data_IF_759322756083
#
_entry.id   IF_759322756083
#
_cell.length_a   1.000
_cell.length_b   1.000
_cell.length_c   1.000
_cell.angle_alpha   90.00
_cell.angle_beta   90.00
_cell.angle_gamma   90.00
#
_symmetry.space_group_name_H-M   'P 1'
#
loop_
_entity.id
_entity.type
_entity.pdbx_description
1 polymer ?
#
# COMPACT_ATOMS: atom_id res chain seq x y z
N UNK A 1 -26.78 4.28 -8.35
CA UNK A 1 -25.77 3.24 -7.83
C UNK A 1 -24.37 3.21 -8.62
N UNK A 2 -23.30 3.66 -7.60
CA UNK A 2 -22.36 3.53 -8.00
C UNK A 2 -22.26 2.29 -8.05
N UNK A 3 -21.90 1.71 -9.07
CA UNK A 3 -20.99 -0.09 -9.51
C UNK A 3 -19.90 -0.44 -8.82
N UNK A 4 -20.09 -1.42 -8.01
CA UNK A 4 -19.00 -2.27 -7.20
C UNK A 4 -17.69 -2.06 -7.89
N UNK A 5 -17.15 -1.21 -7.30
CA UNK A 5 -15.58 -1.32 -7.60
C UNK A 5 -15.14 -2.99 -7.93
N UNK A 6 -14.64 -3.12 -8.78
CA UNK A 6 -14.01 -4.59 -9.66
C UNK A 6 -12.79 -4.90 -8.91
N UNK A 7 -12.59 -5.79 -8.67
CA UNK A 7 -11.36 -6.65 -7.90
C UNK A 7 -10.16 -6.65 -8.40
N UNK A 8 -10.00 -5.42 -8.86
CA UNK A 8 -8.65 -4.82 -9.55
C UNK A 8 -8.19 -3.71 -9.35
N UNK A 9 -8.61 -3.27 -8.74
CA UNK A 9 -8.14 -1.84 -7.69
C UNK A 9 -7.02 -2.08 -6.91
N UNK A 10 -5.91 -1.78 -7.68
CA UNK A 10 -4.61 -1.89 -6.60
C UNK A 10 -4.91 -1.05 -5.20
N UNK A 11 -4.53 -2.04 -4.40
CA UNK A 11 -4.39 -2.02 -2.78
C UNK A 11 -3.42 -2.08 -2.44
N UNK A 12 -2.67 -1.63 -1.74
CA UNK A 12 -1.10 -1.42 -0.92
C UNK A 12 -0.76 -1.37 -0.40
N UNK A 13 -0.24 -2.07 0.90
CA UNK A 13 0.30 -2.06 2.16
C UNK A 13 1.62 -1.94 2.28
N UNK A 14 2.39 -1.21 2.62
CA UNK A 14 3.82 -1.00 3.00
C UNK A 14 4.15 -1.13 4.46
N UNK A 15 4.97 -2.36 4.55
CA UNK A 15 5.02 -2.68 6.49
C UNK A 15 5.91 -1.31 6.66
N UNK A 16 5.98 -0.77 7.83
CA UNK A 16 6.73 0.29 8.81
C UNK A 16 8.48 -0.59 9.13
N UNK A 17 9.28 0.14 9.62
CA UNK A 17 10.33 0.41 10.35
C UNK A 17 11.05 -1.14 10.65
N UNK A 18 9.63 -1.49 11.85
CA UNK A 18 10.08 -2.16 12.42
C UNK A 18 9.09 -3.64 12.31
N UNK A 19 9.89 -4.42 11.32
CA UNK A 19 9.11 -5.92 10.76
C UNK A 19 9.14 -7.02 11.91
N UNK A 20 9.55 -6.52 13.18
CA UNK A 20 9.69 -7.70 14.19
C UNK A 20 7.97 -8.01 14.35
N UNK A 21 7.12 -7.13 14.33
CA UNK A 21 5.67 -6.92 14.70
C UNK A 21 5.04 -7.91 13.49
N UNK A 22 5.41 -8.06 12.71
CA UNK A 22 5.19 -8.71 11.53
C UNK A 22 5.49 -10.16 11.83
N UNK A 23 6.52 -10.67 12.17
CA UNK A 23 7.04 -12.15 12.49
C UNK A 23 6.23 -12.33 13.43
N UNK A 24 6.12 -11.81 14.85
CA UNK A 24 5.29 -12.38 16.08
C UNK A 24 3.98 -12.95 15.31
N UNK A 25 2.83 -12.16 14.68
CA UNK A 25 1.59 -12.53 14.52
C UNK A 25 1.49 -13.52 13.07
N UNK A 26 2.83 -13.85 12.82
CA UNK A 26 2.45 -14.94 11.68
C UNK A 26 1.93 -16.22 12.27
N UNK A 27 1.77 -16.57 13.28
CA UNK A 27 1.28 -17.88 14.37
C UNK A 27 -0.47 -17.78 14.12
N UNK A 28 -0.75 -16.12 14.19
CA UNK A 28 -2.05 -16.23 14.14
C UNK A 28 -2.88 -15.79 12.64
N UNK A 29 -1.79 -16.41 11.40
CA UNK A 29 -3.22 -15.94 10.29
C UNK A 29 -2.23 -16.76 8.84
N UNK A 30 -1.19 -17.11 9.22
CA UNK A 30 -0.43 -18.51 7.81
C UNK A 30 -0.07 -17.15 6.37
N UNK A 31 0.20 -15.97 6.33
CA UNK A 31 -0.26 -15.38 5.01
C UNK A 31 0.85 -14.77 4.62
N UNK A 32 2.32 -14.79 5.37
CA UNK A 32 3.55 -14.73 4.59
C UNK A 32 4.69 -15.46 5.41
N UNK A 33 5.35 -16.15 4.55
CA UNK A 33 6.53 -17.49 5.42
C UNK A 33 7.35 -16.75 6.32
N UNK A 34 7.53 -17.47 7.85
CA UNK A 34 8.69 -17.07 8.47
C UNK A 34 9.87 -17.00 7.95
N UNK A 35 10.20 -17.89 6.57
CA UNK A 35 11.75 -18.06 6.50
C UNK A 35 11.94 -16.62 5.47
N UNK A 36 11.03 -16.02 5.01
CA UNK A 36 10.49 -14.56 3.93
C UNK A 36 11.21 -13.93 4.90
N UNK A 37 10.22 -13.47 6.10
CA UNK A 37 10.52 -12.28 6.82
C UNK A 37 11.95 -12.07 7.83
N UNK A 38 12.57 -13.71 8.42
CA UNK A 38 13.67 -13.21 8.88
C UNK A 38 14.71 -13.04 7.72
N UNK A 39 14.64 -12.93 7.12
CA UNK A 39 15.52 -12.57 6.11
C UNK A 39 15.06 -11.12 5.35
N UNK A 40 14.24 -10.55 5.84
CA UNK A 40 13.87 -9.63 5.62
C UNK A 40 14.77 -8.38 6.84
N UNK A 41 15.04 -8.78 7.85
CA UNK A 41 14.95 -7.71 8.64
C UNK A 41 16.51 -7.77 8.86
N UNK A 42 17.63 -8.64 8.60
CA UNK A 42 18.68 -8.75 7.78
C UNK A 42 19.13 -7.87 7.32
N UNK A 43 18.21 -7.63 6.46
CA UNK A 43 18.65 -7.43 5.09
C UNK A 43 18.08 -5.41 4.56
N UNK A 44 17.41 -5.47 5.76
CA UNK A 44 16.64 -4.08 5.98
C UNK A 44 15.60 -4.19 4.70
N UNK A 45 14.99 -5.26 4.55
CA UNK A 45 13.53 -5.44 3.26
C UNK A 45 12.61 -5.10 4.38
N UNK A 46 11.48 -4.11 3.27
CA UNK A 46 10.49 -3.90 3.38
C UNK A 46 9.30 -4.69 3.02
N UNK A 47 8.42 -5.60 3.27
CA UNK A 47 7.76 -5.90 2.40
C UNK A 47 6.65 -5.10 2.08
N UNK A 48 5.67 -5.52 0.57
CA UNK A 48 5.06 -4.73 0.16
C UNK A 48 3.94 -5.87 -0.13
N UNK A 49 2.71 -5.51 0.43
CA UNK A 49 2.22 -6.12 0.86
C UNK A 49 0.52 -5.86 -0.13
N UNK A 50 0.11 -6.45 -1.25
CA UNK A 50 -1.18 -6.10 -1.79
C UNK A 50 -2.26 -7.33 -1.80
N UNK A 51 -3.58 -6.24 -2.03
CA UNK A 51 -4.93 -7.11 -1.97
C UNK A 51 -4.84 -7.77 -3.73
N UNK A 52 -4.70 -9.17 -3.60
CA UNK A 52 -5.09 -9.76 -5.13
C UNK A 52 -5.80 -10.54 -5.07
N UNK A 53 -7.42 -11.04 -5.37
CA UNK A 53 -8.21 -11.61 -5.65
C UNK A 53 -8.93 -12.57 -3.93
N UNK A 54 -8.71 -10.94 -3.14
CA UNK A 54 -9.45 -11.10 -2.07
C UNK A 54 -8.06 -11.90 -1.00
N UNK A 55 -6.92 -11.89 -1.58
CA UNK A 55 -6.24 -12.70 -0.25
C UNK A 55 -4.86 -11.50 -0.41
N UNK A 56 -4.65 -11.73 0.60
CA UNK A 56 -2.99 -10.34 0.87
C UNK A 56 -1.96 -11.55 0.44
N UNK A 57 -0.80 -11.14 -0.26
CA UNK A 57 0.18 -11.12 -0.77
C UNK A 57 1.35 -10.53 -0.75
N UNK A 58 2.51 -10.96 -0.13
CA UNK A 58 3.44 -10.08 -0.79
C UNK A 58 3.97 -10.29 -2.12
N UNK A 59 4.33 -8.96 -2.60
CA UNK A 59 4.14 -8.85 -4.12
C UNK A 59 5.48 -8.58 -4.08
N UNK A 60 5.99 -7.90 -3.04
CA UNK A 60 7.49 -7.50 -3.63
C UNK A 60 8.42 -7.12 -2.32
N UNK A 61 9.71 -7.03 -2.11
CA UNK A 61 10.17 -6.83 -1.05
C UNK A 61 11.14 -5.42 -1.38
N UNK A 62 11.19 -3.78 -0.43
CA UNK A 62 11.75 -3.02 -1.24
C UNK A 62 12.77 -2.87 0.10
N UNK A 63 14.13 -2.70 -0.30
CA UNK A 63 15.51 -2.59 0.62
C UNK A 63 15.98 -0.89 0.93
N UNK A 64 16.13 -0.44 2.12
CA UNK A 64 16.34 0.80 2.03
C UNK A 64 16.06 0.97 3.66
N UNK A 65 16.59 2.48 4.18
CA UNK A 65 16.34 2.34 5.08
C UNK A 65 15.97 4.22 5.43
N UNK A 66 15.43 4.66 4.18
CA UNK A 66 14.84 5.92 4.17
C UNK A 66 13.56 5.60 3.73
N UNK A 67 12.91 5.33 4.87
CA UNK A 67 11.16 4.85 5.02
C UNK A 67 10.31 5.90 4.32
N UNK A 68 10.78 7.33 4.11
CA UNK A 68 9.85 8.18 3.37
C UNK A 68 9.94 8.23 1.79
N UNK A 69 11.62 7.89 1.68
CA UNK A 69 11.75 7.96 0.09
C UNK A 69 11.21 6.62 -0.50
N UNK A 70 11.24 5.12 0.18
CA UNK A 70 10.52 3.94 -0.13
C UNK A 70 9.11 4.63 -0.73
N UNK A 71 8.50 4.85 0.61
CA UNK A 71 6.62 5.23 0.28
C UNK A 71 6.67 6.08 -0.94
N UNK A 72 7.51 7.15 -1.18
CA UNK A 72 7.11 8.06 -2.34
C UNK A 72 7.54 7.29 -3.51
N UNK A 73 8.73 6.20 -3.67
CA UNK A 73 9.07 5.71 -4.37
C UNK A 73 7.53 4.37 -5.30
N UNK A 74 7.52 3.50 -4.17
CA UNK A 74 6.63 2.78 -4.48
C UNK A 74 5.39 3.62 -5.05
N UNK A 75 5.09 4.75 -4.33
CA UNK A 75 3.30 5.55 -4.84
C UNK A 75 3.56 5.66 -6.84
N UNK A 76 4.85 5.89 -6.69
CA UNK A 76 5.27 6.66 -8.38
C UNK A 76 5.56 5.36 -8.83
N UNK A 77 6.29 4.18 -8.66
CA UNK A 77 6.06 3.06 -9.62
C UNK A 77 4.41 2.45 -10.14
N UNK A 78 3.28 2.45 -8.38
CA UNK A 78 2.34 2.05 -8.76
C UNK A 78 1.83 2.72 -9.75
N UNK A 79 1.85 4.24 -9.67
CA UNK A 79 0.56 5.14 -10.39
C UNK A 79 0.95 5.34 -11.66
N UNK A 80 2.73 4.57 -11.76
CA UNK A 80 3.26 4.56 -13.45
C UNK A 80 3.21 3.20 -14.00
N UNK A 81 2.52 2.19 -13.32
CA UNK A 81 2.31 0.69 -13.83
C UNK A 81 0.62 0.77 -14.15
N UNK A 82 -0.21 1.20 -13.07
CA UNK A 82 -1.40 1.06 -13.13
C UNK A 82 -2.14 3.10 -13.43
N UNK A 83 -2.60 3.16 -14.46
CA UNK A 83 -3.22 4.48 -14.80
C UNK A 83 -4.57 5.11 -13.47
N UNK A 84 -3.93 5.76 -13.11
CA UNK A 84 -5.10 6.06 -11.95
C UNK A 84 -5.98 7.35 -12.55
N UNK A 85 -7.57 6.72 -11.60
CA UNK A 85 -8.24 8.09 -11.83
C UNK A 85 -7.81 8.71 -11.03
N UNK A 86 -7.96 9.88 -11.28
CA UNK A 86 -7.17 11.37 -10.24
C UNK A 86 -8.51 11.96 -8.99
N UNK A 87 -9.62 11.07 -9.37
CA UNK A 87 -10.64 11.82 -8.65
C UNK A 87 -10.36 11.35 -7.11
N UNK A 88 -10.14 9.82 -6.63
CA UNK A 88 -10.05 9.80 -5.21
C UNK A 88 -8.99 9.00 -4.81
N UNK A 89 -7.97 8.69 -4.23
CA UNK A 89 -6.95 8.06 -3.50
C UNK A 89 -7.57 8.20 -1.69
N UNK A 90 -7.33 6.32 -1.45
CA UNK A 90 -7.49 6.21 -0.36
C UNK A 90 -6.53 5.81 0.80
N UNK A 91 -5.84 6.72 2.03
CA UNK A 91 -4.88 6.86 2.25
C UNK A 91 -4.70 6.01 3.73
N UNK A 92 -4.24 4.81 4.25
CA UNK A 92 -4.07 3.96 5.28
C UNK A 92 -2.74 4.28 5.84
N UNK A 93 -2.71 4.38 7.36
CA UNK A 93 -1.57 4.88 8.42
C UNK A 93 -2.04 3.89 9.70
N UNK A 94 -0.94 3.34 10.50
CA UNK A 94 -1.07 3.00 11.64
C UNK A 94 -0.32 4.07 12.78
N UNK A 95 -0.80 3.85 13.90
CA UNK A 95 -0.03 4.91 14.59
C UNK A 95 1.42 5.08 14.56
N UNK A 96 2.71 6.08 15.16
CA UNK A 96 3.80 6.12 14.70
C UNK A 96 4.13 5.91 13.66
N UNK A 97 3.25 6.56 12.49
CA UNK A 97 4.11 6.76 10.96
C UNK A 97 4.09 8.42 11.00
N UNK A 98 5.39 9.11 10.85
CA UNK A 98 6.00 10.43 11.11
C UNK A 98 4.81 11.15 10.01
N UNK A 99 4.79 12.93 11.25
CA UNK A 99 3.97 13.42 10.03
C UNK A 99 4.46 14.52 9.02
N UNK A 100 6.03 14.03 8.65
CA UNK A 100 6.66 14.70 7.45
C UNK A 100 6.76 13.41 6.33
N UNK A 101 6.57 12.62 6.50
CA UNK A 101 6.19 11.04 5.43
C UNK A 101 4.67 11.25 5.41
N UNK A 102 3.94 11.99 5.85
CA UNK A 102 2.08 11.94 5.49
C UNK A 102 2.52 13.24 4.67
N UNK A 103 3.18 14.35 4.93
CA UNK A 103 2.94 15.21 4.07
C UNK A 103 3.47 15.12 2.69
N UNK A 104 4.80 14.45 2.81
CA UNK A 104 5.45 14.23 1.76
C UNK A 104 4.58 13.21 0.53
N UNK A 105 3.75 12.51 1.41
CA UNK A 105 2.99 11.68 0.68
C UNK A 105 1.69 12.23 -0.21
N UNK A 106 1.50 12.88 0.92
CA UNK A 106 0.37 14.05 0.51
C UNK A 106 0.65 15.02 -0.82
N UNK A 107 1.55 15.70 -0.55
CA UNK A 107 2.32 16.33 -1.38
C UNK A 107 2.51 15.47 -3.05
N UNK A 108 3.22 14.38 -2.94
CA UNK A 108 3.66 13.93 -4.10
C UNK A 108 1.99 13.57 -4.77
N UNK A 109 0.94 12.88 -4.13
CA UNK A 109 -0.31 12.41 -4.87
C UNK A 109 -0.69 13.56 -5.30
N UNK A 110 -1.19 14.91 -4.78
CA UNK A 110 -1.36 16.26 -5.24
C UNK A 110 -0.82 16.78 -6.83
N UNK A 111 0.61 16.60 -6.47
CA UNK A 111 1.36 16.80 -7.85
C UNK A 111 0.92 16.06 -8.93
N UNK A 112 0.02 15.05 -8.29
CA UNK A 112 0.28 14.12 -9.60
C UNK A 112 -1.49 14.06 -9.87
N UNK A 113 -2.04 15.26 -9.55
CA UNK A 113 -3.35 15.60 -10.18
C UNK A 113 -4.40 14.73 -9.26
N UNK A 114 -4.18 14.67 -8.13
CA UNK A 114 -5.67 13.66 -7.11
C UNK A 114 -6.30 14.87 -6.68
N UNK A 115 -7.29 14.70 -6.89
CA UNK A 115 -8.19 15.94 -6.18
C UNK A 115 -8.78 15.61 -5.06
N UNK A 116 -9.09 14.36 -4.56
CA UNK A 116 -9.60 14.05 -3.10
C UNK A 116 -8.07 12.91 -2.64
N UNK A 117 -7.55 13.49 -1.72
CA UNK A 117 -6.27 12.88 -0.77
C UNK A 117 -6.73 12.54 0.62
N UNK A 118 -7.23 11.57 0.81
CA UNK A 118 -7.88 10.67 2.40
C UNK A 118 -7.16 10.14 2.91
N UNK A 119 -6.93 10.36 4.21
CA UNK A 119 -6.52 9.49 5.51
C UNK A 119 -7.52 8.73 6.00
N UNK A 120 -7.34 7.45 6.69
CA UNK A 120 -7.67 6.69 7.41
C UNK A 120 -6.91 5.97 8.18
N UNK A 121 -6.97 5.70 9.83
CA UNK A 121 -7.09 5.03 10.26
C UNK A 121 -6.85 3.32 10.49
N UNK A 122 -6.14 2.65 10.46
CA UNK A 122 -6.17 1.43 10.52
C UNK A 122 -6.55 0.93 11.75
N UNK A 123 -7.61 -0.02 11.71
CA UNK A 123 -8.44 -1.00 12.28
C UNK A 123 -7.52 -1.62 13.40
N UNK A 124 -8.08 -2.15 14.32
CA UNK A 124 -7.07 -2.73 15.39
C UNK A 124 -6.33 -4.15 14.59
N UNK A 125 -6.83 -4.89 13.65
CA UNK A 125 -6.18 -5.74 13.19
C UNK A 125 -5.38 -5.31 12.35
N UNK A 126 -5.34 -4.54 11.48
CA UNK A 126 -4.17 -4.29 11.05
C UNK A 126 -3.16 -3.51 11.69
N UNK A 127 -2.92 -3.19 12.60
CA UNK A 127 -2.61 -2.37 13.55
C UNK A 127 -1.64 -3.30 14.31
N UNK A 128 -2.54 -4.58 14.98
CA UNK A 128 -1.77 -5.62 15.28
C UNK A 128 -0.79 -6.46 14.67
N UNK A 129 -1.18 -6.29 13.12
CA UNK A 129 -0.69 -7.30 12.12
C UNK A 129 0.82 -6.63 11.61
N UNK A 130 0.92 -5.04 11.15
CA UNK A 130 1.29 -4.44 11.02
C UNK A 130 2.47 -3.88 12.01
N UNK A 131 2.10 -3.75 12.77
CA UNK A 131 3.00 -3.14 13.96
C UNK A 131 2.82 -1.39 13.77
N UNK A 132 3.48 -0.36 14.49
CA UNK A 132 3.65 1.02 14.39
C UNK A 132 4.23 1.59 12.82
N UNK A 133 3.84 2.84 12.34
CA UNK A 133 4.11 3.66 11.02
C UNK A 133 4.06 2.46 9.80
N UNK A 134 2.93 1.46 9.69
CA UNK A 134 2.28 1.03 7.87
C UNK A 134 1.96 2.60 7.62
N UNK A 135 1.93 2.65 5.89
CA UNK A 135 1.69 2.86 5.07
C UNK A 135 1.01 2.33 4.42
N UNK A 136 -0.16 2.71 3.64
CA UNK A 136 -0.74 2.20 2.29
C UNK A 136 -1.56 3.03 1.96
N UNK A 137 -2.19 2.65 0.48
CA UNK A 137 -2.95 3.39 -0.50
C UNK A 137 -3.72 2.17 -1.63
N UNK A 138 -4.73 3.13 -1.92
CA UNK A 138 -5.16 2.42 -2.81
C UNK A 138 -6.08 3.50 -4.06
N UNK A 139 -6.27 2.91 -4.80
CA UNK A 139 -6.69 3.81 -5.59
C UNK A 139 -7.10 3.19 -6.97
N UNK A 140 -8.73 4.04 -7.96
CA UNK A 140 -9.29 3.33 -8.98
C UNK A 140 -8.33 3.71 -10.01
N UNK A 141 -8.20 2.35 -11.25
CA UNK A 141 -7.72 2.57 -12.52
C UNK A 141 -8.81 2.96 -13.85
N UNK A 142 -8.05 3.73 -13.92
CA UNK A 142 -8.75 4.72 -15.11
C UNK A 142 -9.76 2.75 -16.07
N UNK A 143 -10.67 2.83 -15.94
CA UNK A 143 -11.18 1.92 -17.18
C UNK A 143 -11.07 2.49 -18.64
N UNK A 144 -10.03 1.75 -19.45
CA UNK A 144 -10.28 2.16 -20.73
C UNK A 144 -11.88 1.79 -21.01
N UNK A 145 -12.42 2.16 -21.33
CA UNK A 145 -14.22 2.12 -22.35
C UNK A 145 -13.30 1.34 -23.61
N UNK A 146 -13.03 0.06 -23.73
CA UNK A 146 -12.83 -0.62 -24.75
C UNK A 146 -14.12 0.35 -25.57
N UNK A 147 -14.10 0.89 -27.41
CA UNK A 147 -14.56 1.39 -27.39
C UNK A 147 -15.37 0.07 -28.15
N UNK A 148 -16.47 0.07 -28.19
CA UNK A 148 -17.37 -0.80 -29.08
C UNK A 148 -17.08 -0.02 -30.48
N UNK A 149 -16.52 -0.98 -31.47
CA UNK A 149 -16.35 -0.95 -32.82
C UNK A 149 -17.69 -1.21 -32.88
N UNK A 150 -19.06 -0.22 -33.18
CA UNK A 150 -20.41 -0.54 -34.08
C UNK A 150 -19.79 -0.98 -35.44
N UNK A 151 -20.34 -1.40 -36.07
CA UNK A 151 -20.50 -2.65 -37.42
C UNK A 151 -20.71 -0.71 -38.18
#
# INVERSE_FOLDING_TARGET
>A
MPERTSAHDPALLLFGSDNRYVSECQDCGGRVSNAAMMGANILKLKPVIELKDGQLICAEKIRGSDYRRLCIKLIREKLDAFPPDLQDVALVRTPGLEADICEAIEAELRQRGFQNVRWHEAGGVITAHGGPGVFGFAFSEIRRRYGRSLP
#
